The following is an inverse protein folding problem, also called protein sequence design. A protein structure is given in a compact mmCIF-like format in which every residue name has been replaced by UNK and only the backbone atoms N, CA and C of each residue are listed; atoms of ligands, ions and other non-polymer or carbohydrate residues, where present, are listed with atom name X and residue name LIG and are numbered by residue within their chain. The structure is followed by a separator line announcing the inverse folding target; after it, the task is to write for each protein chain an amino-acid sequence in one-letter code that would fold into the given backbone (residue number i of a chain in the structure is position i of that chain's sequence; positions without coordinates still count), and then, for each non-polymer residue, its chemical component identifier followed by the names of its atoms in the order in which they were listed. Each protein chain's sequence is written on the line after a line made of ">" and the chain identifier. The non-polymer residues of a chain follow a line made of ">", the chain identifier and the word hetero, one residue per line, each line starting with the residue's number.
data_IF_776960971727
#
_entry.id   IF_776960971727
#
_cell.length_a   1.000
_cell.length_b   1.000
_cell.length_c   1.000
_cell.angle_alpha   90.00
_cell.angle_beta   90.00
_cell.angle_gamma   90.00
#
_symmetry.space_group_name_H-M   'P 1'
#
loop_
_entity.id
_entity.type
_entity.pdbx_description
1 polymer ?
#
# COMPACT_ATOMS: atom_id res chain seq x y z
N UNK A 1 8.09 23.59 33.15
CA UNK A 1 7.69 23.25 32.12
C UNK A 1 6.75 24.70 31.33
N UNK A 2 7.25 25.16 30.23
CA UNK A 2 6.79 25.77 29.25
C UNK A 2 5.54 25.43 28.56
N UNK A 3 4.47 26.07 28.77
CA UNK A 3 3.48 25.01 28.55
C UNK A 3 3.43 25.52 26.55
N UNK A 4 3.14 23.95 26.06
CA UNK A 4 3.14 24.42 24.75
C UNK A 4 2.30 24.98 24.31
N UNK A 5 2.06 26.13 23.14
CA UNK A 5 1.23 26.59 22.16
C UNK A 5 0.32 25.97 21.82
N UNK A 6 -0.63 26.06 21.25
CA UNK A 6 -2.55 25.53 20.82
C UNK A 6 -1.44 25.07 19.50
N UNK A 7 -1.09 25.59 18.68
CA UNK A 7 -0.49 25.22 17.22
C UNK A 7 0.41 23.97 16.90
N UNK A 8 1.16 24.17 18.12
CA UNK A 8 2.51 23.25 18.77
C UNK A 8 1.81 22.03 19.12
N UNK A 9 0.72 21.67 19.93
CA UNK A 9 -0.02 20.70 20.28
C UNK A 9 -0.85 20.51 19.01
N UNK A 10 -1.71 20.84 18.46
CA UNK A 10 -2.13 20.38 17.22
C UNK A 10 -1.34 19.62 16.22
N UNK A 11 -0.46 19.83 15.93
CA UNK A 11 1.10 19.37 15.07
C UNK A 11 1.37 18.12 15.49
N UNK A 12 1.69 18.05 17.31
CA UNK A 12 2.07 16.76 17.55
C UNK A 12 0.78 15.71 17.68
N UNK A 13 -0.72 16.31 17.75
CA UNK A 13 -1.88 15.52 17.70
C UNK A 13 -2.10 15.01 16.20
N UNK A 14 -1.52 15.58 15.20
CA UNK A 14 -1.75 15.04 13.91
C UNK A 14 -0.85 14.09 13.94
N UNK A 15 0.50 14.17 14.34
CA UNK A 15 1.52 13.15 13.88
C UNK A 15 1.00 11.56 14.31
N UNK A 16 0.40 11.91 15.35
CA UNK A 16 -0.45 10.41 15.86
C UNK A 16 -1.05 9.94 14.93
N UNK A 17 -2.02 10.43 13.94
CA UNK A 17 -3.04 10.98 12.99
C UNK A 17 -1.99 9.56 12.11
N UNK A 18 -1.11 10.13 11.38
CA UNK A 18 0.09 9.16 10.54
C UNK A 18 0.64 7.67 11.43
N UNK A 19 0.68 7.44 12.56
CA UNK A 19 1.21 6.41 13.47
C UNK A 19 -0.01 5.73 13.72
N UNK A 20 -1.29 5.84 13.33
CA UNK A 20 -2.76 5.41 13.70
C UNK A 20 -2.52 3.37 13.07
N UNK A 21 -2.87 2.73 14.13
CA UNK A 21 -2.98 1.38 13.33
C UNK A 21 -3.92 1.41 12.03
N UNK A 22 -3.36 0.13 11.29
CA UNK A 22 -4.98 0.06 10.28
C UNK A 22 -5.74 -0.32 10.31
N UNK A 23 -7.02 0.17 10.03
CA UNK A 23 -8.45 0.05 11.05
C UNK A 23 -8.98 0.70 11.89
N UNK A 24 -7.66 1.03 12.76
CA UNK A 24 -8.00 2.08 14.34
C UNK A 24 -8.31 3.72 14.18
N UNK A 25 -7.88 4.33 12.62
CA UNK A 25 -7.73 5.63 12.45
C UNK A 25 -8.69 6.56 13.02
N UNK A 26 -10.11 6.40 13.15
CA UNK A 26 -11.22 6.95 13.82
C UNK A 26 -11.37 7.03 14.68
N UNK A 27 -10.65 5.96 15.78
CA UNK A 27 -10.84 5.72 17.24
C UNK A 27 -9.51 7.25 17.81
N UNK A 28 -8.53 6.52 17.12
CA UNK A 28 -7.57 7.86 16.82
C UNK A 28 -7.80 9.27 16.93
N UNK A 29 -8.11 10.01 15.97
CA UNK A 29 -9.46 10.89 15.78
C UNK A 29 -9.94 11.28 16.80
N UNK A 30 -10.75 10.33 17.34
CA UNK A 30 -11.56 10.71 18.05
C UNK A 30 -11.25 11.12 19.55
N UNK A 31 -10.01 10.28 20.11
CA UNK A 31 -8.99 10.71 21.18
C UNK A 31 -8.58 11.96 20.96
N UNK A 32 -7.86 12.11 20.06
CA UNK A 32 -7.48 13.40 19.96
C UNK A 32 -8.45 14.78 19.22
N UNK A 33 -9.17 14.86 19.20
CA UNK A 33 -10.10 15.72 19.12
C UNK A 33 -10.59 16.16 20.71
N UNK A 34 -10.76 14.58 21.75
CA UNK A 34 -11.09 14.99 22.72
C UNK A 34 -10.18 15.63 23.93
N UNK A 35 -8.81 15.55 23.62
CA UNK A 35 -7.50 15.59 24.09
C UNK A 35 -7.04 17.25 23.86
N UNK A 36 -7.44 17.75 22.80
CA UNK A 36 -7.50 18.98 21.69
C UNK A 36 -8.40 20.21 22.20
N UNK A 37 -9.81 19.64 22.34
CA UNK A 37 -10.96 20.45 22.43
C UNK A 37 -11.28 21.50 21.94
N UNK A 38 -10.95 21.32 20.68
CA UNK A 38 -10.61 22.25 19.62
C UNK A 38 -10.53 22.25 18.31
N UNK A 39 -11.65 21.91 17.49
CA UNK A 39 -11.74 21.24 16.15
C UNK A 39 -10.73 22.26 15.07
N UNK A 40 -11.41 23.27 15.33
CA UNK A 40 -11.60 24.59 14.24
C UNK A 40 -9.72 24.96 14.40
N UNK A 41 -9.11 24.77 15.22
CA UNK A 41 -7.69 24.71 15.30
C UNK A 41 -7.15 23.45 15.26
N UNK A 42 -7.98 22.15 14.92
CA UNK A 42 -7.12 21.08 14.47
C UNK A 42 -7.36 20.86 13.35
N UNK A 43 -8.43 20.80 13.04
CA UNK A 43 -8.69 20.37 11.08
C UNK A 43 -7.68 20.98 10.49
N UNK A 44 -6.92 21.77 10.55
CA UNK A 44 -6.19 22.11 9.05
C UNK A 44 -5.00 21.70 9.46
N UNK A 45 -4.51 21.13 10.57
CA UNK A 45 -3.16 20.13 10.74
C UNK A 45 -3.14 18.50 10.56
N UNK A 46 -4.63 17.81 11.05
CA UNK A 46 -4.89 17.04 10.70
C UNK A 46 -5.24 16.50 9.29
N UNK A 47 -5.64 17.48 8.48
CA UNK A 47 -6.07 17.01 6.50
C UNK A 47 -5.03 16.61 6.26
N UNK A 48 -4.15 17.43 6.11
CA UNK A 48 -2.10 16.56 5.79
C UNK A 48 -1.84 15.59 5.79
N UNK A 49 -2.43 15.24 7.34
CA UNK A 49 -1.98 14.13 8.19
C UNK A 49 -2.79 12.93 7.32
N UNK A 50 -4.16 13.15 7.60
CA UNK A 50 -5.21 11.96 6.85
C UNK A 50 -4.63 11.65 5.61
N UNK A 51 -4.73 13.04 4.51
CA UNK A 51 -3.96 12.25 3.37
C UNK A 51 -3.04 11.70 3.33
N UNK A 52 -1.77 12.00 3.85
CA UNK A 52 -0.71 11.29 3.90
C UNK A 52 -0.77 10.00 4.60
N UNK A 53 -1.46 9.66 5.16
CA UNK A 53 -2.25 8.18 5.90
C UNK A 53 -2.37 7.36 4.86
N UNK A 54 -3.89 8.08 4.84
CA UNK A 54 -5.00 7.14 3.35
C UNK A 54 -3.44 7.17 2.17
N UNK A 55 -3.23 7.59 1.69
CA UNK A 55 -1.94 7.80 0.26
C UNK A 55 -1.24 6.49 1.04
N UNK A 56 -0.54 6.49 1.85
CA UNK A 56 0.78 5.57 2.79
C UNK A 56 -0.11 4.38 2.88
N UNK A 57 -1.18 4.27 3.29
CA UNK A 57 -2.03 2.83 3.73
C UNK A 57 -2.63 2.58 2.96
N UNK A 58 -2.48 3.04 1.27
CA UNK A 58 -3.46 2.11 0.02
C UNK A 58 -4.36 2.04 0.61
N UNK A 59 -5.27 3.21 0.77
CA UNK A 59 -6.76 3.16 0.92
C UNK A 59 -7.70 2.45 0.24
N UNK A 60 -8.67 1.80 0.24
CA UNK A 60 -9.87 1.16 -1.15
C UNK A 60 -10.90 2.40 -1.06
N UNK A 61 -10.45 2.71 -2.29
CA UNK A 61 -11.74 3.88 -2.55
C UNK A 61 -12.80 2.90 -3.63
N UNK A 62 -14.47 3.10 -3.13
CA UNK A 62 -15.62 2.39 -4.04
C UNK A 62 -16.29 3.49 -4.99
N UNK A 63 -15.88 3.48 -6.02
CA UNK A 63 -16.85 3.99 -7.26
C UNK A 63 -18.24 3.14 -7.36
N UNK A 64 -19.17 4.75 -7.66
CA UNK A 64 -20.50 4.34 -7.93
C UNK A 64 -20.58 3.75 -8.99
N UNK A 65 -21.52 2.66 -9.53
CA UNK A 65 -21.65 2.50 -10.60
C UNK A 65 -23.01 3.94 -11.41
N UNK A 66 -21.91 4.26 -12.85
CA UNK A 66 -22.51 4.93 -13.95
C UNK A 66 -23.11 4.05 -14.84
N UNK A 67 -23.36 5.22 -16.03
CA UNK A 67 -24.65 4.30 -17.33
C UNK A 67 -23.59 3.38 -17.99
N UNK A 68 -22.03 3.33 -17.87
CA UNK A 68 -21.52 2.65 -18.48
C UNK A 68 -20.32 1.72 -17.90
N UNK A 69 -20.40 1.55 -16.35
CA UNK A 69 -19.04 1.63 -15.45
C UNK A 69 -20.01 0.68 -14.15
N UNK A 70 -19.35 -0.45 -14.11
CA UNK A 70 -19.83 -1.01 -12.76
C UNK A 70 -19.51 -0.54 -11.54
N UNK A 71 -20.05 -0.78 -10.54
CA UNK A 71 -19.72 -0.22 -9.16
C UNK A 71 -18.58 -1.33 -9.07
N UNK A 72 -17.15 -0.67 -8.94
CA UNK A 72 -15.79 -1.61 -8.40
C UNK A 72 -15.08 -0.89 -7.63
N UNK A 73 -13.97 -0.87 -6.96
CA UNK A 73 -12.83 -0.38 -6.07
C UNK A 73 -11.21 -0.14 -6.73
N UNK A 74 -11.11 1.04 -6.23
CA UNK A 74 -9.73 0.89 -6.50
C UNK A 74 -8.63 1.18 -5.34
N UNK A 75 -7.41 1.64 -5.56
CA UNK A 75 -6.49 1.74 -4.31
C UNK A 75 -6.29 3.63 -4.48
N UNK A 76 -6.16 3.98 -3.26
CA UNK A 76 -5.79 5.47 -3.38
C UNK A 76 -4.37 5.55 -2.97
N UNK A 77 -3.14 6.35 -3.56
CA UNK A 77 -1.49 5.86 -3.55
C UNK A 77 -0.91 7.13 -4.28
N UNK A 78 0.02 7.35 -3.88
CA UNK A 78 0.80 8.89 -4.47
C UNK A 78 1.11 8.25 -6.04
N UNK A 79 0.85 7.09 -6.47
CA UNK A 79 0.78 6.61 -7.90
C UNK A 79 -0.57 6.94 -8.55
N UNK A 80 -1.03 7.10 -8.25
CA UNK A 80 -2.77 7.27 -8.80
C UNK A 80 -2.94 8.92 -8.73
N UNK A 81 -2.41 9.58 -7.91
CA UNK A 81 -2.45 11.39 -8.16
C UNK A 81 -2.24 11.68 -9.72
N UNK A 82 -3.02 12.18 -10.50
CA UNK A 82 -3.13 12.56 -11.93
C UNK A 82 -1.59 13.58 -11.98
N UNK A 83 -1.16 12.99 -12.84
CA UNK A 83 -0.03 14.18 -13.38
C UNK A 83 0.00 15.73 -14.14
N UNK A 84 0.24 16.63 -13.06
CA UNK A 84 -0.04 17.50 -13.47
C UNK A 84 -1.21 18.51 -12.80
N UNK A 85 -1.52 17.29 -11.54
CA UNK A 85 -2.34 18.36 -10.61
C UNK A 85 -1.97 18.49 -9.32
N UNK A 86 -1.92 19.15 -8.73
CA UNK A 86 -1.64 20.03 -7.02
C UNK A 86 -2.56 20.44 -6.46
N UNK A 87 -2.04 20.18 -5.10
CA UNK A 87 -3.05 21.46 -4.05
C UNK A 87 -4.30 20.82 -3.60
N UNK A 88 -5.41 22.48 -4.02
CA UNK A 88 -6.62 22.26 -4.33
C UNK A 88 -7.13 21.57 -5.69
N UNK A 89 -6.47 21.41 -5.92
CA UNK A 89 -6.73 20.97 -7.92
C UNK A 89 -6.22 19.14 -7.87
N UNK A 90 -5.75 18.82 -6.89
CA UNK A 90 -5.63 17.48 -7.10
C UNK A 90 -6.32 16.59 -7.56
N UNK A 91 -6.24 15.42 -8.12
CA UNK A 91 -6.81 14.72 -8.69
C UNK A 91 -6.63 13.10 -8.98
N UNK A 92 -7.03 11.92 -8.46
CA UNK A 92 -6.55 10.63 -8.48
C UNK A 92 -7.48 10.08 -9.73
N UNK A 93 -6.66 9.17 -10.41
CA UNK A 93 -6.80 8.54 -11.20
C UNK A 93 -7.72 6.57 -11.00
N UNK A 94 -8.96 6.81 -11.76
CA UNK A 94 -9.49 5.35 -11.78
C UNK A 94 -9.17 5.07 -12.92
N UNK A 95 -8.19 3.79 -12.90
CA UNK A 95 -8.03 3.01 -14.57
C UNK A 95 -8.77 1.75 -15.12
N UNK A 96 -9.46 1.61 -14.33
CA UNK A 96 -11.02 0.51 -14.65
C UNK A 96 -11.97 1.25 -14.76
N UNK A 97 -12.61 2.20 -14.40
CA UNK A 97 -13.75 2.86 -15.12
C UNK A 97 -13.36 3.77 -16.17
N UNK A 98 -11.81 4.43 -16.20
CA UNK A 98 -11.07 5.16 -17.00
C UNK A 98 -11.74 6.88 -16.79
N UNK A 99 -11.43 7.28 -15.70
CA UNK A 99 -12.09 8.49 -15.17
C UNK A 99 -11.00 8.89 -14.20
N UNK A 100 -11.26 10.39 -13.89
CA UNK A 100 -10.49 10.98 -12.60
C UNK A 100 -11.45 11.64 -12.26
N UNK A 101 -10.89 11.98 -10.58
CA UNK A 101 -11.91 11.70 -9.68
C UNK A 101 -11.01 13.67 -8.53
N UNK A 102 -11.85 14.02 -7.62
CA UNK A 102 -11.34 14.32 -6.33
C UNK A 102 -12.09 13.88 -5.31
N UNK A 103 -11.06 13.58 -4.22
CA UNK A 103 -11.08 12.85 -3.06
C UNK A 103 -11.28 13.69 -2.00
N UNK A 104 -12.38 13.68 -1.28
CA UNK A 104 -12.04 14.10 0.61
C UNK A 104 -11.87 13.28 1.76
N UNK A 105 -10.71 13.53 1.63
CA UNK A 105 -10.40 12.97 2.93
C UNK A 105 -10.74 12.60 4.22
N UNK A 106 -11.30 13.43 4.54
CA UNK A 106 -12.33 13.25 5.62
C UNK A 106 -13.57 12.21 5.45
N UNK A 107 -14.49 12.97 4.53
CA UNK A 107 -15.48 12.15 4.12
C UNK A 107 -15.37 10.52 3.45
N UNK A 108 -14.46 10.72 2.90
CA UNK A 108 -14.14 9.26 1.97
C UNK A 108 -14.88 9.59 0.76
N UNK A 109 -15.42 10.44 0.40
CA UNK A 109 -16.32 11.15 -0.43
C UNK A 109 -15.34 11.25 -2.28
N UNK A 110 -16.26 10.66 -3.02
CA UNK A 110 -15.60 10.77 -4.41
C UNK A 110 -16.20 12.26 -5.12
N UNK A 111 -15.90 12.94 -5.81
CA UNK A 111 -16.42 14.41 -6.61
C UNK A 111 -16.21 14.26 -7.69
N UNK A 112 -16.59 15.17 -8.58
CA UNK A 112 -16.23 15.84 -10.04
C UNK A 112 -15.65 14.40 -10.64
N UNK A 113 -16.38 13.41 -10.79
CA UNK A 113 -16.17 12.15 -11.74
C UNK A 113 -15.69 12.22 -12.95
N UNK A 114 -15.11 12.72 -13.55
CA UNK A 114 -14.28 12.95 -15.41
C UNK A 114 -13.95 12.54 -15.95
N UNK A 115 -13.66 12.17 -17.51
CA UNK A 115 -12.66 11.07 -18.44
C UNK A 115 -11.38 10.89 -18.03
N UNK A 116 -11.11 10.14 -18.19
CA UNK A 116 -9.47 9.90 -18.18
C UNK A 116 -9.14 8.96 -19.49
N UNK A 117 -8.30 9.12 -20.23
CA UNK A 117 -7.52 8.40 -21.35
C UNK A 117 -6.04 7.99 -20.91
N UNK A 118 -5.45 7.36 -20.78
CA UNK A 118 -3.55 6.76 -21.61
C UNK A 118 -4.28 6.82 -23.32
N UNK A 119 -2.62 6.50 -23.35
CA UNK A 119 -2.21 6.91 -24.88
C UNK A 119 -1.96 5.41 -24.91
N UNK A 120 -2.48 4.65 -26.33
CA UNK A 120 -3.23 2.49 -26.22
C UNK A 120 -1.96 1.84 -26.24
N UNK A 121 -0.66 2.26 -26.05
CA UNK A 121 0.41 1.47 -25.94
C UNK A 121 0.78 1.12 -24.48
N UNK A 122 0.34 2.22 -23.77
CA UNK A 122 1.12 2.15 -21.85
C UNK A 122 -0.27 1.63 -21.68
N UNK A 123 -1.84 2.30 -21.86
CA UNK A 123 -3.00 1.51 -21.36
C UNK A 123 -3.20 -0.32 -22.15
N UNK A 124 -2.47 -0.64 -22.92
CA UNK A 124 -2.18 -1.93 -23.26
C UNK A 124 -1.64 -3.04 -22.26
N UNK A 125 0.11 -2.19 -22.16
CA UNK A 125 0.59 -2.72 -21.00
C UNK A 125 0.53 -2.53 -19.81
N UNK A 126 -0.23 -1.66 -19.54
CA UNK A 126 -1.10 -1.40 -17.66
C UNK A 126 -2.14 -2.58 -17.63
N UNK A 127 -3.14 -2.22 -18.72
CA UNK A 127 -4.53 -3.37 -18.66
C UNK A 127 -3.74 -5.14 -18.70
N UNK A 128 -2.60 -5.33 -18.78
CA UNK A 128 -1.87 -6.64 -19.17
C UNK A 128 -1.41 -7.18 -17.54
N UNK A 129 -0.58 -6.00 -17.69
CA UNK A 129 -0.04 -5.82 -15.84
C UNK A 129 -1.37 -5.96 -14.70
N UNK A 130 -2.39 -4.96 -14.76
CA UNK A 130 -3.57 -5.31 -14.09
C UNK A 130 -4.45 -6.19 -14.01
N UNK A 131 -4.33 -7.23 -15.24
CA UNK A 131 -5.10 -8.25 -15.06
C UNK A 131 -4.41 -9.57 -14.76
N UNK A 132 -2.97 -9.36 -14.91
CA UNK A 132 -2.30 -10.41 -14.03
C UNK A 132 -2.06 -10.48 -12.48
N UNK A 133 -1.72 -9.01 -11.87
CA UNK A 133 -1.85 -8.64 -10.78
C UNK A 133 -3.76 -9.05 -10.02
N UNK A 134 -4.18 -8.74 -10.74
CA UNK A 134 -5.50 -9.07 -10.04
C UNK A 134 -6.07 -10.74 -10.09
N UNK A 135 -5.72 -11.63 -10.81
CA UNK A 135 -5.87 -13.03 -10.96
C UNK A 135 -4.80 -13.18 -9.57
N UNK A 136 -3.45 -12.57 -9.47
CA UNK A 136 -2.57 -13.05 -8.03
C UNK A 136 -3.13 -12.48 -6.81
N UNK A 137 -3.37 -11.67 -6.74
CA UNK A 137 -4.33 -10.92 -5.69
C UNK A 137 -5.47 -12.06 -5.10
N UNK A 138 -6.17 -12.12 -6.19
CA UNK A 138 -7.84 -12.71 -5.86
C UNK A 138 -7.13 -14.32 -5.37
N UNK A 139 -5.98 -14.75 -5.28
CA UNK A 139 -5.94 -16.00 -5.23
C UNK A 139 -4.64 -16.11 -3.91
N UNK A 140 -4.19 -15.00 -3.43
CA UNK A 140 -3.41 -15.02 -2.74
C UNK A 140 -3.91 -14.07 -1.16
N UNK A 141 -4.90 -13.26 -1.71
CA UNK A 141 -5.25 -12.02 -0.73
C UNK A 141 -6.83 -12.30 -0.35
N UNK A 142 -7.94 -13.17 0.42
CA UNK A 142 -9.06 -13.46 0.55
C UNK A 142 -9.82 -12.11 0.46
N UNK A 143 -9.22 -10.83 0.82
CA UNK A 143 -10.23 -9.45 0.80
C UNK A 143 -9.01 -8.44 0.20
N UNK A 144 -8.22 -8.84 -0.63
CA UNK A 144 -6.81 -8.18 -1.40
C UNK A 144 -7.75 -7.65 -2.57
N UNK A 145 -7.09 -6.15 -2.45
CA UNK A 145 -7.17 -5.20 -3.64
C UNK A 145 -5.44 -5.17 -4.26
N UNK A 146 -6.55 -5.05 -5.70
CA UNK A 146 -4.90 -4.30 -6.65
C UNK A 146 -5.43 -3.24 -7.32
N UNK A 147 -4.18 -2.50 -7.77
CA UNK A 147 -4.17 -1.40 -8.62
C UNK A 147 -2.71 -1.50 -9.41
N UNK A 148 -3.11 -1.28 -10.52
CA UNK A 148 -1.92 -0.85 -11.54
C UNK A 148 -2.18 0.73 -11.91
N UNK A 149 -0.74 1.48 -11.88
CA UNK A 149 -0.87 3.08 -12.41
C UNK A 149 0.18 3.00 -13.23
N UNK A 150 0.30 4.36 -13.94
CA UNK A 150 1.05 4.66 -14.85
C UNK A 150 1.72 6.12 -14.61
N UNK A 151 2.89 6.59 -14.77
CA UNK A 151 3.35 7.95 -14.74
C UNK A 151 3.37 8.59 -15.82
N UNK A 152 2.65 7.62 -16.99
CA UNK A 152 2.45 8.89 -18.03
C UNK A 152 1.05 9.62 -17.87
N UNK A 153 1.15 10.22 -18.42
CA UNK A 153 0.33 12.29 -18.34
C UNK A 153 -0.91 11.30 -19.25
N UNK A 154 -1.90 11.58 -19.27
CA UNK A 154 -3.28 11.56 -19.75
C UNK A 154 -2.84 12.18 -21.03
N UNK A 155 -4.14 11.35 -22.39
CA UNK A 155 -4.56 12.34 -23.39
C UNK A 155 -5.34 13.71 -22.78
N UNK A 156 -5.05 14.72 -23.70
CA UNK A 156 -6.16 15.91 -23.16
C UNK A 156 -7.69 15.80 -23.14
N UNK A 157 -8.43 16.42 -21.79
CA UNK A 157 -9.63 15.73 -21.53
C UNK A 157 -10.71 16.45 -22.90
N UNK A 158 -11.28 15.55 -23.04
CA UNK A 158 -11.68 16.42 -25.10
C UNK A 158 -13.03 17.23 -24.16
N UNK A 159 -12.84 18.36 -25.02
CA UNK A 159 -13.32 19.93 -24.80
C UNK A 159 -14.55 19.32 -24.69
N UNK A 160 -15.24 19.96 -23.59
CA UNK A 160 -16.97 20.26 -23.22
C UNK A 160 -17.70 20.60 -24.33
N UNK A 161 -18.67 19.66 -24.76
CA UNK A 161 -19.29 20.35 -25.75
C UNK A 161 -19.82 21.11 -25.86
N UNK A 162 -19.71 22.06 -26.99
CA UNK A 162 -19.91 23.51 -27.13
C UNK A 162 -21.33 23.82 -27.31
N UNK A 163 -22.25 24.94 -26.09
CA UNK A 163 -23.19 25.09 -25.79
C UNK A 163 -24.05 25.29 -27.06
N UNK A 164 -25.57 24.18 -27.14
CA UNK A 164 -26.15 24.11 -28.59
C UNK A 164 -26.75 25.58 -28.53
N UNK A 165 -26.38 25.95 -30.39
CA UNK A 165 -26.80 27.56 -30.42
C UNK A 165 -28.48 27.49 -29.71
N UNK A 166 -28.92 28.53 -29.19
CA UNK A 166 -30.34 28.56 -28.63
C UNK A 166 -31.24 29.27 -29.75
N UNK A 167 -32.03 28.61 -30.05
CA UNK A 167 -33.26 28.78 -31.22
C UNK A 167 -34.19 29.32 -30.86
N UNK A 168 -34.78 30.36 -30.23
CA UNK A 168 -35.34 30.94 -29.79
C UNK A 168 -36.72 30.91 -29.74
N UNK A 169 -38.00 30.63 -28.72
CA UNK A 169 -39.41 31.13 -28.76
C UNK A 169 -40.88 30.32 -29.95
N UNK A 170 -41.89 30.43 -29.37
CA UNK A 170 -42.74 30.76 -28.40
C UNK A 170 -44.13 30.02 -28.34
N UNK A 171 -44.94 30.28 -27.63
CA UNK A 171 -45.55 30.87 -26.52
C UNK A 171 -46.55 30.22 -25.21
N UNK A 172 -47.23 30.34 -24.76
CA UNK A 172 -48.26 30.15 -23.52
C UNK A 172 -48.31 28.83 -22.94
N UNK A 173 -49.12 28.85 -21.66
CA UNK A 173 -49.98 29.73 -21.04
C UNK A 173 -50.15 29.25 -19.39
N UNK A 174 -50.47 30.36 -18.78
CA UNK A 174 -50.71 30.67 -17.38
C UNK A 174 -51.71 28.89 -17.17
N UNK A 175 -51.99 28.37 -15.75
CA UNK A 175 -51.00 29.00 -14.58
C UNK A 175 -51.49 27.69 -13.69
N UNK A 176 -50.72 28.09 -12.25
CA UNK A 176 -50.58 26.91 -10.88
C UNK A 176 -49.80 27.84 -9.93
N UNK A 177 -50.49 28.00 -9.08
CA UNK A 177 -49.78 28.55 -7.67
C UNK A 177 -49.23 27.40 -6.34
N UNK A 178 -48.07 27.65 -6.35
CA UNK A 178 -48.13 27.29 -4.97
C UNK A 178 -46.66 27.90 -4.37
N UNK A 179 -46.43 28.18 -2.83
CA UNK A 179 -45.60 28.33 -1.35
C UNK A 179 -43.94 28.18 -1.84
N UNK A 180 -43.41 29.60 -1.70
CA UNK A 180 -42.09 29.54 -1.21
C UNK A 180 -41.68 28.70 0.03
N UNK A 181 -41.13 28.00 -0.03
CA UNK A 181 -40.86 27.34 1.22
C UNK A 181 -38.74 27.58 1.48
N UNK A 182 -38.24 28.37 2.37
CA UNK A 182 -37.31 28.18 2.34
C UNK A 182 -36.86 27.31 3.48
N UNK A 183 -36.51 26.10 3.02
CA UNK A 183 -35.57 25.20 3.39
C UNK A 183 -34.21 25.57 3.67
N UNK A 184 -34.00 26.11 5.03
CA UNK A 184 -32.57 26.55 5.62
C UNK A 184 -32.32 25.14 5.84
N UNK A 185 -31.19 24.74 5.11
CA UNK A 185 -30.47 23.10 5.42
C UNK A 185 -29.34 23.74 6.33
N UNK A 186 -29.58 23.78 7.45
CA UNK A 186 -28.55 24.04 8.29
C UNK A 186 -27.25 22.92 8.07
N UNK A 187 -26.83 23.00 7.60
CA UNK A 187 -25.57 21.97 6.89
C UNK A 187 -24.73 22.06 8.28
N UNK A 188 -25.11 20.74 9.68
CA UNK A 188 -23.85 20.85 10.05
C UNK A 188 -22.33 20.14 10.23
N UNK A 189 -21.35 20.86 10.78
CA UNK A 189 -20.32 20.33 10.23
C UNK A 189 -19.94 18.79 9.99
N UNK A 190 -19.87 18.12 8.93
CA UNK A 190 -19.39 16.86 8.92
C UNK A 190 -18.22 16.47 9.20
N UNK A 191 -17.84 16.17 10.84
CA UNK A 191 -16.66 15.98 11.39
C UNK A 191 -16.34 14.80 11.33
N UNK A 192 -16.78 13.56 11.06
CA UNK A 192 -16.63 12.45 11.66
C UNK A 192 -16.05 12.09 10.61
N UNK A 193 -14.88 11.11 10.07
CA UNK A 193 -13.90 10.43 9.34
C UNK A 193 -15.01 9.09 9.17
N UNK A 194 -15.63 8.93 7.89
CA UNK A 194 -16.60 7.77 7.28
C UNK A 194 -15.34 6.41 8.25
N UNK A 195 -15.80 5.31 8.57
CA UNK A 195 -15.05 3.98 8.38
C UNK A 195 -14.79 3.35 7.44
N UNK A 196 -13.28 3.52 7.56
CA UNK A 196 -12.83 2.38 6.35
C UNK A 196 -13.38 1.34 5.96
N UNK A 197 -13.85 0.24 5.16
CA UNK A 197 -14.87 -0.68 4.73
C UNK A 197 -13.94 -1.60 5.09
N UNK A 198 -14.22 -2.30 6.94
CA UNK A 198 -14.40 -3.42 6.96
C UNK A 198 -14.98 -4.71 6.16
N UNK A 199 -14.02 -5.39 5.38
CA UNK A 199 -14.32 -6.34 4.28
C UNK A 199 -14.66 -7.36 5.49
N UNK A 200 -15.53 -7.67 5.76
CA UNK A 200 -16.60 -8.68 6.51
C UNK A 200 -16.23 -9.96 5.90
N UNK A 201 -15.04 -10.29 5.48
CA UNK A 201 -14.28 -12.08 4.84
C UNK A 201 -14.77 -12.96 6.34
N UNK A 202 -15.81 -13.97 6.14
CA UNK A 202 -16.28 -15.24 6.82
C UNK A 202 -15.47 -15.30 8.19
N UNK A 203 -17.22 -15.29 9.10
CA UNK A 203 -16.81 -15.43 10.45
C UNK A 203 -16.15 -16.74 10.84
N UNK A 204 -14.82 -16.57 11.40
CA UNK A 204 -13.91 -18.05 11.58
C UNK A 204 -14.67 -18.02 13.11
N UNK A 205 -14.83 -19.67 13.39
CA UNK A 205 -15.29 -20.47 14.67
C UNK A 205 -14.82 -19.49 15.83
N UNK A 206 -15.47 -19.78 16.95
CA UNK A 206 -15.39 -18.76 17.86
C UNK A 206 -13.85 -18.74 18.99
N UNK A 207 -13.86 -18.00 19.55
CA UNK A 207 -11.68 -17.88 20.19
C UNK A 207 -11.54 -19.26 20.94
N UNK A 208 -10.79 -19.41 20.93
CA UNK A 208 -10.05 -20.57 21.97
C UNK A 208 -9.90 -19.47 23.35
N UNK A 209 -10.58 -20.10 24.59
CA UNK A 209 -10.55 -19.10 25.32
C UNK A 209 -9.00 -18.82 25.59
N UNK A 210 -8.14 -17.74 25.63
CA UNK A 210 -6.96 -18.09 26.59
C UNK A 210 -7.23 -18.06 28.22
N UNK A 211 -6.30 -18.96 28.98
CA UNK A 211 -6.85 -19.81 30.14
C UNK A 211 -6.90 -19.31 31.49
N UNK A 212 -7.84 -18.95 31.74
CA UNK A 212 -8.37 -18.89 33.18
C UNK A 212 -8.69 -20.10 33.90
N UNK A 213 -7.87 -19.87 35.29
CA UNK A 213 -7.78 -20.92 35.96
C UNK A 213 -8.90 -22.11 35.86
N UNK A 214 -8.21 -23.65 35.76
CA UNK A 214 -9.18 -24.57 36.12
C UNK A 214 -8.42 -25.78 37.17
N UNK A 215 -9.28 -25.55 38.04
CA UNK A 215 -8.80 -26.16 39.18
C UNK A 215 -8.64 -27.92 38.80
N UNK A 216 -7.63 -28.52 39.21
CA UNK A 216 -7.22 -29.57 39.06
C UNK A 216 -7.69 -30.84 39.92
N UNK A 217 -8.57 -31.36 39.91
CA UNK A 217 -8.61 -32.78 40.92
C UNK A 217 -9.96 -33.81 39.66
N UNK A 218 -9.49 -34.47 39.22
CA UNK A 218 -10.60 -35.49 38.37
C UNK A 218 -10.39 -35.41 37.09
N UNK A 219 -10.19 -36.32 36.21
CA UNK A 219 -10.13 -37.59 36.22
C UNK A 219 -8.95 -38.13 35.16
N UNK A 220 -8.36 -39.11 35.78
CA UNK A 220 -7.62 -39.81 34.69
C UNK A 220 -8.55 -40.62 33.11
N UNK A 221 -7.68 -40.20 32.47
CA UNK A 221 -7.77 -40.89 30.86
C UNK A 221 -6.56 -40.80 30.34
N UNK A 222 -6.38 -42.11 29.47
CA UNK A 222 -4.61 -42.21 28.89
C UNK A 222 -5.14 -41.77 27.23
N UNK A 223 -3.95 -40.91 27.03
CA UNK A 223 -3.89 -40.39 26.03
C UNK A 223 -2.69 -41.21 25.53
N UNK A 224 -2.88 -42.06 24.60
CA UNK A 224 -1.47 -42.63 23.95
C UNK A 224 -1.04 -41.91 22.81
N UNK A 225 -0.07 -41.63 22.98
CA UNK A 225 1.10 -40.61 21.72
C UNK A 225 1.18 -41.52 20.73
N UNK A 226 0.62 -40.96 19.82
CA UNK A 226 1.38 -41.26 18.24
C UNK A 226 2.80 -42.06 18.25
N UNK A 227 3.24 -42.72 17.49
CA UNK A 227 4.95 -43.05 17.61
C UNK A 227 5.23 -42.00 16.72
N UNK A 228 6.79 -41.97 17.34
CA UNK A 228 7.71 -41.36 16.23
C UNK A 228 7.45 -40.57 14.84
N UNK A 229 7.74 -39.41 15.04
CA UNK A 229 8.26 -39.17 13.60
C UNK A 229 9.40 -39.53 12.59
N UNK A 230 10.37 -40.22 13.52
CA UNK A 230 11.49 -40.81 12.68
C UNK A 230 10.77 -41.85 11.52
N UNK A 231 9.51 -42.13 11.54
CA UNK A 231 9.00 -43.08 10.40
C UNK A 231 8.05 -41.96 9.17
N UNK A 232 8.84 -41.00 9.25
CA UNK A 232 8.16 -40.31 8.63
C UNK A 232 9.05 -40.22 7.71
N UNK A 233 10.21 -40.03 8.38
CA UNK A 233 11.81 -39.05 7.57
C UNK A 233 12.51 -40.48 6.80
N UNK A 234 12.31 -41.47 7.03
CA UNK A 234 12.40 -42.87 6.58
C UNK A 234 11.46 -43.18 5.43
N UNK A 235 10.07 -42.89 5.30
CA UNK A 235 8.97 -43.19 3.76
C UNK A 235 9.57 -41.62 2.84
N UNK A 236 10.12 -40.61 3.20
CA UNK A 236 10.65 -40.05 2.47
C UNK A 236 12.34 -39.92 1.37
N UNK A 237 12.77 -40.52 2.58
CA UNK A 237 13.87 -41.24 1.45
C UNK A 237 13.84 -42.10 0.73
N UNK A 238 12.78 -43.40 1.11
CA UNK A 238 12.19 -44.29 0.10
C UNK A 238 11.94 -44.04 -1.11
N UNK A 239 11.11 -42.85 -0.98
CA UNK A 239 10.32 -42.28 -2.41
C UNK A 239 11.01 -41.35 -2.98
N UNK A 240 12.44 -41.22 -2.52
CA UNK A 240 13.68 -40.53 -3.07
C UNK A 240 14.36 -41.30 -4.30
N UNK A 241 15.13 -42.41 -3.62
CA UNK A 241 15.46 -43.66 -3.75
C UNK A 241 14.90 -44.09 -4.87
N UNK A 242 13.26 -44.11 -5.25
CA UNK A 242 12.28 -44.43 -6.16
C UNK A 242 12.66 -43.51 -7.61
N UNK A 243 12.88 -42.11 -7.28
CA UNK A 243 12.79 -41.34 -8.74
C UNK A 243 14.30 -40.91 -9.21
N UNK A 244 15.57 -41.34 -8.34
CA UNK A 244 16.79 -41.43 -9.19
C UNK A 244 17.28 -42.15 -10.19
N UNK A 245 16.07 -43.43 -10.74
CA UNK A 245 16.15 -44.74 -11.06
C UNK A 245 16.09 -44.72 -12.08
N UNK A 246 16.16 -44.04 -12.94
CA UNK A 246 16.47 -44.31 -14.67
C UNK A 246 17.71 -43.30 -15.44
N UNK A 247 18.60 -44.49 -16.40
CA UNK A 247 19.53 -43.98 -16.99
C UNK A 247 18.97 -43.52 -18.39
N UNK A 248 20.48 -42.42 -19.14
CA UNK A 248 20.34 -42.37 -20.68
C UNK A 248 20.92 -43.12 -20.65
N UNK A 249 21.20 -43.54 -22.64
CA UNK A 249 21.89 -42.85 -23.16
C UNK A 249 21.77 -41.47 -24.32
N UNK A 250 23.05 -40.81 -24.55
CA UNK A 250 23.69 -40.42 -25.81
C UNK A 250 23.36 -39.94 -27.09
N UNK A 251 24.06 -39.66 -27.92
CA UNK A 251 25.52 -38.41 -28.37
C UNK A 251 25.00 -37.85 -29.92
N UNK A 252 25.61 -36.73 -30.16
CA UNK A 252 26.81 -36.03 -29.70
C UNK A 252 27.65 -34.80 -31.05
N UNK A 253 28.43 -34.27 -30.28
CA UNK A 253 29.44 -33.86 -31.63
C UNK A 253 29.51 -32.25 -31.88
N UNK A 254 30.35 -31.58 -31.64
CA UNK A 254 30.80 -30.27 -32.00
C UNK A 254 31.54 -30.21 -34.02
N UNK A 255 31.63 -29.02 -34.09
CA UNK A 255 32.92 -28.16 -34.07
C UNK A 255 32.00 -26.53 -34.86
N UNK A 256 32.65 -25.06 -33.93
CA UNK A 256 34.03 -24.82 -33.82
C UNK A 256 33.69 -23.29 -34.54
N UNK A 257 34.73 -22.69 -34.77
CA UNK A 257 35.14 -21.37 -35.83
C UNK A 257 34.79 -19.74 -34.81
N UNK A 258 35.98 -19.55 -33.90
CA UNK A 258 36.75 -18.28 -34.48
C UNK A 258 36.58 -16.38 -33.81
N UNK A 259 36.94 -16.53 -33.02
CA UNK A 259 37.10 -15.08 -32.75
C UNK A 259 37.43 -13.97 -33.61
N UNK A 260 37.83 -12.78 -34.21
CA UNK A 260 37.89 -11.54 -34.14
C UNK A 260 38.15 -10.29 -33.72
N UNK A 261 39.19 -9.42 -33.22
CA UNK A 261 39.18 -8.47 -32.78
C UNK A 261 39.33 -7.18 -33.94
N UNK A 262 39.03 -6.46 -33.70
CA UNK A 262 39.76 -4.90 -34.32
C UNK A 262 39.50 -3.59 -33.26
N UNK A 263 40.19 -2.47 -33.27
CA UNK A 263 40.02 -1.29 -32.28
C UNK A 263 40.02 -0.60 -33.43
N UNK A 264 39.48 1.13 -33.12
CA UNK A 264 39.41 1.95 -34.20
C UNK A 264 39.13 3.41 -33.25
N UNK A 265 39.89 3.95 -32.66
CA UNK A 265 39.83 5.73 -32.59
C UNK A 265 39.47 6.97 -33.72
N UNK A 266 38.97 7.48 -33.34
CA UNK A 266 39.51 9.13 -33.82
C UNK A 266 37.90 9.77 -33.94
N UNK A 267 37.55 11.05 -33.38
CA UNK A 267 38.20 12.61 -32.24
C UNK A 267 38.18 13.81 -33.48
N UNK A 268 37.29 15.03 -32.83
CA UNK A 268 36.82 16.27 -33.27
C UNK A 268 36.51 16.67 -34.16
N UNK A 269 36.35 17.93 -34.29
CA UNK A 269 36.08 19.65 -34.65
C UNK A 269 34.76 19.95 -34.61
N UNK A 270 34.07 21.04 -33.83
CA UNK A 270 34.53 21.98 -32.84
C UNK A 270 34.43 23.67 -34.25
N UNK A 271 33.08 23.68 -33.92
CA UNK A 271 32.47 25.52 -33.79
C UNK A 271 32.54 26.44 -35.15
N UNK A 272 32.11 27.59 -34.73
CA UNK A 272 31.00 28.04 -35.75
C UNK A 272 31.61 29.31 -36.93
N UNK A 273 30.54 30.09 -37.43
CA UNK A 273 29.82 31.28 -36.03
C UNK A 273 28.11 31.22 -36.64
N UNK A 274 27.34 32.69 -36.01
CA UNK A 274 28.11 34.10 -36.01
C UNK A 274 26.66 35.09 -35.27
N UNK A 275 26.86 36.01 -35.03
CA UNK A 275 25.92 36.83 -34.35
C UNK A 275 25.70 38.67 -34.89
N UNK A 276 24.33 38.92 -34.84
CA UNK A 276 24.41 39.72 -35.08
C UNK A 276 22.77 40.66 -34.81
N UNK A 277 22.70 41.30 -33.61
CA UNK A 277 22.52 43.00 -33.13
C UNK A 277 20.93 43.61 -33.96
N UNK A 278 20.29 43.77 -32.56
CA UNK A 278 19.82 45.24 -32.57
C UNK A 278 19.07 46.46 -32.90
N UNK A 279 18.20 46.89 -32.78
CA UNK A 279 17.39 47.69 -32.46
C UNK A 279 15.99 48.19 -31.60
N UNK A 280 16.34 49.36 -31.03
CA UNK A 280 15.13 49.86 -29.82
C UNK A 280 14.54 51.20 -30.40
N UNK A 281 13.02 50.87 -30.05
CA UNK A 281 12.09 52.21 -30.20
C UNK A 281 11.43 52.48 -29.27
N UNK A 282 10.71 53.43 -28.44
CA UNK A 282 9.98 53.67 -27.45
C UNK A 282 8.55 53.97 -27.97
N UNK A 283 7.83 53.80 -26.63
CA UNK A 283 6.36 54.29 -26.89
C UNK A 283 5.42 55.12 -27.86
N UNK A 284 3.96 53.51 -27.53
CA UNK A 284 2.82 54.61 -26.99
C UNK A 284 1.64 54.13 -26.57
N UNK A 285 1.03 54.58 -25.50
CA UNK A 285 -0.48 53.90 -24.97
C UNK A 285 -1.37 53.86 -25.41
N UNK A 286 -2.27 52.43 -25.25
CA UNK A 286 -3.87 52.74 -24.60
C UNK A 286 -4.29 51.45 -24.89
N UNK A 287 -4.85 51.07 -23.48
CA UNK A 287 -6.17 50.39 -23.75
C UNK A 287 -6.92 49.23 -25.15
N UNK A 288 -6.35 47.76 -24.51
CA UNK A 288 -7.14 46.74 -25.49
C UNK A 288 -7.13 45.73 -24.07
N UNK A 289 -7.81 44.66 -24.44
CA UNK A 289 -8.47 43.99 -23.35
C UNK A 289 -7.40 42.55 -23.31
N UNK A 290 -7.35 42.25 -21.69
CA UNK A 290 -6.51 41.35 -21.61
C UNK A 290 -7.33 40.33 -22.13
N UNK A 291 -6.96 39.36 -23.15
CA UNK A 291 -7.07 37.94 -23.42
C UNK A 291 -6.29 37.38 -22.55
N UNK A 292 -7.02 36.45 -21.88
CA UNK A 292 -6.53 35.34 -21.01
C UNK A 292 -6.38 34.17 -22.16
N UNK A 293 -5.24 34.57 -22.42
CA UNK A 293 -3.83 33.43 -23.43
C UNK A 293 -4.07 32.47 -22.09
N UNK A 294 -4.80 31.47 -22.14
CA UNK A 294 -4.75 29.81 -21.62
C UNK A 294 -3.41 29.34 -22.13
N UNK A 295 -2.41 29.16 -21.22
CA UNK A 295 -1.05 28.88 -21.88
C UNK A 295 -1.83 26.92 -21.90
N UNK A 296 -1.69 26.63 -23.23
CA UNK A 296 -2.30 25.29 -23.25
C UNK A 296 -0.99 24.61 -23.14
N UNK A 297 -0.80 23.61 -21.34
CA UNK A 297 0.00 23.50 -21.17
C UNK A 297 -0.15 22.12 -21.94
N UNK A 298 1.08 21.94 -22.96
CA UNK A 298 1.44 20.94 -24.08
C UNK A 298 1.71 19.81 -22.78
N UNK A 299 1.01 18.68 -21.92
CA UNK A 299 1.72 17.89 -21.51
C UNK A 299 2.23 16.80 -22.53
N UNK A 300 3.40 16.98 -22.08
CA UNK A 300 4.77 16.22 -23.09
C UNK A 300 5.13 14.58 -22.24
N UNK A 301 4.58 13.81 -23.97
CA UNK A 301 4.94 12.35 -23.24
C UNK A 301 5.53 11.82 -22.63
N UNK A 302 5.73 10.96 -21.90
CA UNK A 302 7.04 10.12 -21.21
C UNK A 302 7.39 9.41 -21.75
N UNK A 303 8.61 9.33 -22.27
CA UNK A 303 9.22 8.75 -23.39
C UNK A 303 9.34 7.04 -22.42
N UNK A 304 9.56 6.62 -21.54
CA UNK A 304 9.68 5.69 -20.60
C UNK A 304 9.37 5.65 -19.10
N UNK A 305 7.29 5.62 -19.11
CA UNK A 305 6.53 6.08 -18.14
C UNK A 305 7.35 4.46 -16.83
N UNK A 306 6.79 5.42 -15.76
CA UNK A 306 6.85 3.82 -14.65
C UNK A 306 5.45 3.59 -14.91
N UNK A 307 5.42 2.52 -13.96
CA UNK A 307 4.09 1.38 -13.92
C UNK A 307 4.31 1.27 -12.20
N UNK A 308 3.47 1.56 -11.85
CA UNK A 308 3.50 1.07 -10.14
C UNK A 308 2.40 -0.03 -9.91
N UNK A 309 2.41 -1.31 -9.32
CA UNK A 309 1.71 -2.20 -9.26
C UNK A 309 1.42 -2.39 -7.39
N UNK A 310 0.03 -2.01 -7.07
CA UNK A 310 -0.11 -2.13 -5.74
C UNK A 310 -1.11 -2.97 -5.43
N UNK A 311 -0.65 -4.07 -3.86
CA UNK A 311 -1.86 -4.83 -3.54
C UNK A 311 -2.25 -4.20 -2.19
N UNK A 312 -3.45 -4.30 -1.37
CA UNK A 312 -3.69 -3.94 -0.42
C UNK A 312 -4.43 -5.24 0.02
N UNK A 313 -4.10 -6.28 0.98
CA UNK A 313 -4.72 -7.07 1.88
C UNK A 313 -5.07 -6.56 2.86
N UNK A 314 -6.57 -6.69 3.96
CA UNK A 314 -6.84 -6.27 4.93
C UNK A 314 -7.72 -7.04 5.70
N UNK A 315 -7.65 -7.65 6.92
CA UNK A 315 -8.21 -8.29 7.95
C UNK A 315 -8.43 -8.12 9.23
N UNK A 316 -9.47 -7.23 9.73
CA UNK A 316 -9.89 -7.02 11.02
C UNK A 316 -10.52 -7.72 11.79
N UNK A 317 -10.11 -7.44 12.86
CA UNK A 317 -11.44 -7.96 14.18
C UNK A 317 -11.46 -7.76 15.34
N UNK A 318 -11.84 -6.30 15.54
CA UNK A 318 -11.80 -5.39 16.42
C UNK A 318 -12.37 -6.24 17.52
N UNK A 319 -13.46 -6.97 17.52
CA UNK A 319 -13.95 -8.24 18.26
C UNK A 319 -13.39 -8.91 19.15
N UNK A 320 -12.66 -9.32 18.60
CA UNK A 320 -11.17 -10.22 18.80
C UNK A 320 -9.84 -9.40 19.20
N UNK A 321 -9.95 -8.01 19.24
CA UNK A 321 -8.87 -6.84 19.38
C UNK A 321 -7.48 -7.18 18.86
N UNK A 322 -7.86 -7.05 17.49
CA UNK A 322 -6.44 -7.24 16.86
C UNK A 322 -7.08 -6.94 15.34
N UNK A 323 -6.22 -6.42 14.58
CA UNK A 323 -6.47 -5.91 13.17
C UNK A 323 -4.99 -6.06 12.59
N UNK A 324 -5.09 -6.45 11.22
CA UNK A 324 -3.56 -6.58 10.27
C UNK A 324 -3.92 -6.19 8.51
N UNK A 325 -2.76 -5.45 7.98
CA UNK A 325 -2.69 -5.26 6.88
C UNK A 325 -1.22 -5.09 6.72
N UNK A 326 -1.06 -6.35 4.82
CA UNK A 326 -0.73 -6.54 3.99
C UNK A 326 -0.29 -5.49 2.97
N UNK A 327 0.24 -4.40 2.87
CA UNK A 327 1.04 -3.47 1.43
C UNK A 327 1.93 -3.99 1.08
N UNK A 328 1.61 -4.07 -0.87
CA UNK A 328 3.22 -4.35 -1.57
C UNK A 328 2.74 -3.01 -2.37
N UNK A 329 4.53 -2.84 -3.04
CA UNK A 329 4.44 -1.69 -4.03
C UNK A 329 5.56 -2.39 -5.04
N UNK A 330 5.16 -1.94 -6.15
CA UNK A 330 6.47 -2.61 -7.01
C UNK A 330 6.16 -1.49 -8.20
N UNK A 331 7.63 -1.03 -8.29
CA UNK A 331 7.69 -0.21 -9.35
C UNK A 331 8.33 -0.47 -10.64
N UNK A 332 7.96 -0.82 -11.30
CA UNK A 332 8.25 -1.46 -12.87
C UNK A 332 9.00 0.05 -13.74
N UNK A 333 10.14 -0.25 -13.48
CA UNK A 333 10.80 1.20 -14.47
C UNK A 333 11.66 0.59 -15.85
N UNK A 334 11.06 1.08 -17.24
CA UNK A 334 11.83 0.84 -18.18
C UNK A 334 12.59 0.85 -18.54
N UNK A 335 13.06 1.94 -17.92
CA UNK A 335 14.68 2.77 -18.03
C UNK A 335 15.71 1.95 -17.92
N UNK A 336 15.36 1.56 -16.70
CA UNK A 336 16.67 1.15 -15.49
C UNK A 336 16.60 -0.29 -15.99
N UNK A 337 15.46 -0.52 -17.02
CA UNK A 337 15.51 -2.17 -17.01
C UNK A 337 15.28 -2.92 -15.59
N UNK A 338 14.44 -2.44 -14.66
CA UNK A 338 14.21 -2.83 -13.25
C UNK A 338 12.98 -3.05 -12.77
N UNK A 339 12.36 -3.34 -12.06
CA UNK A 339 11.27 -3.85 -10.81
C UNK A 339 11.73 -4.17 -9.49
N UNK A 340 12.05 -2.37 -8.77
CA UNK A 340 11.93 -2.61 -7.55
C UNK A 340 10.57 -2.54 -6.49
N UNK A 341 10.55 -3.31 -5.06
CA UNK A 341 9.34 -3.44 -4.92
C UNK A 341 9.50 -3.26 -2.84
N UNK A 342 8.93 -2.76 -2.53
CA UNK A 342 8.55 -2.70 -0.69
C UNK A 342 7.30 -3.75 -0.84
N UNK A 343 7.45 -4.27 0.38
CA UNK A 343 6.50 -5.31 1.37
C UNK A 343 6.63 -4.87 2.79
N UNK A 344 5.38 -4.27 3.16
CA UNK A 344 5.04 -3.76 4.29
C UNK A 344 3.94 -4.76 4.89
N UNK A 345 4.35 -5.29 6.44
CA UNK A 345 3.30 -6.12 6.87
C UNK A 345 3.55 -5.38 8.44
N UNK A 346 1.59 -5.31 8.68
CA UNK A 346 1.65 -4.47 10.08
C UNK A 346 0.00 -5.23 10.72
N UNK A 347 0.21 -5.56 11.64
CA UNK A 347 -0.69 -6.37 12.98
C UNK A 347 -0.35 -5.44 13.87
N UNK A 348 -1.47 -5.43 14.92
CA UNK A 348 -1.91 -5.00 15.72
C UNK A 348 -2.53 -5.69 16.37
N UNK A 349 -2.20 -6.22 18.16
CA UNK A 349 -3.06 -6.86 19.18
C UNK A 349 -3.29 -6.69 20.16
N UNK A 350 -4.67 -6.32 20.59
CA UNK A 350 -4.46 -5.07 22.03
C UNK A 350 -5.47 -5.62 23.02
N UNK A 351 -5.88 -6.96 23.28
CA UNK A 351 -6.49 -7.55 23.97
C UNK A 351 -5.43 -7.60 25.53
N UNK A 352 -5.76 -6.95 26.21
CA UNK A 352 -5.40 -6.93 28.01
C UNK A 352 -3.81 -6.13 27.77
N UNK A 353 -3.41 -5.56 26.77
CA UNK A 353 -2.32 -5.17 26.40
C UNK A 353 -1.96 -4.70 25.39
N UNK A 354 -1.18 -4.08 24.79
CA UNK A 354 -0.38 -3.56 22.88
C UNK A 354 0.83 -4.46 22.33
N UNK A 355 0.36 -5.19 21.31
CA UNK A 355 1.77 -5.66 20.61
C UNK A 355 1.17 -5.58 19.44
N UNK A 356 2.47 -5.32 18.80
CA UNK A 356 2.68 -4.85 17.53
C UNK A 356 3.64 -4.78 16.52
N UNK A 357 3.31 -5.64 15.10
CA UNK A 357 4.58 -6.09 14.29
C UNK A 357 4.49 -4.66 13.09
N UNK A 358 5.14 -4.52 12.89
CA UNK A 358 5.82 -3.33 11.75
C UNK A 358 6.99 -4.01 11.14
N UNK A 359 6.94 -4.06 9.72
CA UNK A 359 7.87 -4.44 9.50
C UNK A 359 7.60 -4.58 7.97
N UNK A 360 9.15 -3.96 7.21
CA UNK A 360 9.26 -4.00 5.89
C UNK A 360 10.79 -4.37 4.94
N UNK A 361 10.17 -5.22 3.97
CA UNK A 361 11.28 -6.15 3.24
C UNK A 361 11.15 -5.35 1.65
N UNK A 362 12.62 -5.14 1.20
CA UNK A 362 12.88 -4.15 -0.01
C UNK A 362 13.44 -5.43 -1.04
N UNK A 363 12.92 -5.45 -2.12
CA UNK A 363 13.21 -6.61 -3.18
C UNK A 363 13.42 -5.95 -4.63
N UNK A 364 14.75 -6.61 -5.30
CA UNK A 364 14.79 -5.74 -6.67
C UNK A 364 15.01 -6.90 -7.70
N UNK A 365 14.50 -6.89 -8.75
CA UNK A 365 14.93 -7.92 -10.49
C UNK A 365 15.07 -6.90 -11.49
N UNK A 366 15.38 -7.66 -12.00
CA UNK A 366 15.56 -7.10 -13.55
C UNK A 366 14.40 -7.44 -14.23
N UNK A 367 14.07 -6.59 -15.30
CA UNK A 367 12.75 -6.56 -16.33
C UNK A 367 12.98 -7.72 -17.05
N UNK A 368 12.05 -8.47 -17.56
CA UNK A 368 11.88 -9.69 -18.41
C UNK A 368 12.08 -8.69 -19.65
N UNK A 369 12.57 -9.17 -20.36
CA UNK A 369 13.14 -8.61 -21.68
C UNK A 369 11.92 -9.87 -23.11
N UNK A 370 11.61 -10.50 -22.80
CA UNK A 370 11.82 -11.77 -23.84
C UNK A 370 10.25 -12.52 -23.27
N UNK A 371 9.73 -12.96 -24.02
CA UNK A 371 8.45 -13.97 -23.75
C UNK A 371 8.82 -15.54 -23.19
N UNK A 372 8.96 -15.81 -22.13
CA UNK A 372 9.97 -17.06 -21.98
C UNK A 372 8.58 -18.23 -21.89
N UNK A 373 8.31 -19.29 -22.08
CA UNK A 373 7.33 -20.64 -21.72
C UNK A 373 5.79 -19.50 -22.36
N UNK A 374 6.10 -18.88 -22.92
CA UNK A 374 4.30 -18.25 -23.80
C UNK A 374 3.58 -17.59 -22.72
N UNK A 375 4.48 -17.02 -21.47
CA UNK A 375 4.02 -16.13 -20.56
C UNK A 375 4.14 -14.54 -21.15
N UNK A 376 3.87 -13.89 -21.02
CA UNK A 376 3.49 -12.37 -21.42
C UNK A 376 4.39 -11.92 -20.52
N UNK A 377 5.12 -10.68 -20.80
CA UNK A 377 6.34 -9.87 -19.80
C UNK A 377 5.55 -9.43 -18.78
N UNK A 378 4.01 -9.25 -18.77
CA UNK A 378 3.65 -8.59 -17.98
C UNK A 378 3.41 -10.02 -16.59
N UNK A 379 3.16 -11.05 -17.08
CA UNK A 379 3.02 -12.09 -16.43
C UNK A 379 3.80 -12.91 -15.66
N UNK A 380 5.23 -12.30 -16.06
CA UNK A 380 6.59 -13.09 -16.00
C UNK A 380 7.22 -11.81 -14.49
N UNK A 381 6.68 -10.71 -14.83
CA UNK A 381 6.84 -9.52 -13.61
C UNK A 381 6.30 -10.35 -12.32
N UNK A 382 4.42 -10.32 -12.45
CA UNK A 382 3.99 -10.57 -11.51
C UNK A 382 3.82 -12.35 -10.76
N UNK A 383 4.30 -12.88 -11.23
CA UNK A 383 5.00 -14.53 -11.18
C UNK A 383 6.31 -14.39 -10.87
N UNK A 384 7.13 -13.19 -10.95
CA UNK A 384 8.63 -12.99 -9.79
C UNK A 384 7.84 -12.67 -8.74
N UNK A 385 7.09 -11.41 -8.87
CA UNK A 385 6.67 -11.23 -7.63
C UNK A 385 5.98 -11.96 -6.12
N UNK A 386 5.33 -12.28 -7.34
CA UNK A 386 4.64 -13.78 -6.31
C UNK A 386 5.29 -14.99 -5.60
N UNK A 387 7.05 -15.10 -6.18
CA UNK A 387 7.80 -15.85 -5.58
C UNK A 387 8.56 -15.36 -4.41
N UNK A 388 8.55 -13.99 -4.80
CA UNK A 388 9.30 -13.14 -3.67
C UNK A 388 8.77 -12.76 -2.62
N UNK A 389 7.19 -12.47 -2.58
CA UNK A 389 6.05 -12.61 -2.02
C UNK A 389 5.63 -13.53 -0.69
N UNK A 390 6.03 -14.71 -1.48
CA UNK A 390 5.77 -16.25 -0.67
C UNK A 390 7.10 -16.72 0.07
N UNK A 391 8.21 -16.21 -0.45
CA UNK A 391 9.85 -16.58 0.03
C UNK A 391 9.60 -15.83 1.55
N UNK A 392 8.87 -14.26 1.14
CA UNK A 392 9.05 -13.53 2.60
C UNK A 392 8.08 -13.55 3.48
N UNK A 393 7.09 -14.58 3.22
CA UNK A 393 5.83 -15.00 4.13
C UNK A 393 6.61 -16.50 4.49
N UNK A 394 7.30 -16.95 4.05
CA UNK A 394 8.03 -18.02 4.43
C UNK A 394 9.23 -18.12 5.65
N UNK A 395 9.99 -17.02 5.14
CA UNK A 395 11.21 -15.69 6.32
C UNK A 395 10.47 -15.53 7.35
N UNK A 396 8.96 -14.50 7.39
CA UNK A 396 8.46 -14.36 8.21
C UNK A 396 8.06 -15.23 9.44
N UNK A 397 7.38 -16.34 8.90
CA UNK A 397 7.10 -17.55 9.68
C UNK A 397 8.75 -18.11 10.62
N UNK A 398 9.89 -18.69 9.42
CA UNK A 398 10.75 -18.87 10.60
C UNK A 398 11.47 -18.42 11.48
N UNK A 399 11.17 -16.77 11.12
CA UNK A 399 12.00 -15.52 12.18
C UNK A 399 11.10 -15.72 13.15
N UNK A 400 9.69 -15.89 13.43
CA UNK A 400 8.50 -15.77 14.67
C UNK A 400 9.04 -17.10 15.49
N UNK A 401 9.79 -18.32 14.61
CA UNK A 401 10.32 -19.88 15.13
C UNK A 401 11.27 -19.24 16.31
N UNK A 402 12.21 -18.79 15.68
CA UNK A 402 13.73 -18.48 16.20
C UNK A 402 13.49 -17.22 17.16
N UNK A 403 12.72 -16.84 17.08
CA UNK A 403 12.44 -14.94 18.12
C UNK A 403 11.96 -16.06 19.66
N UNK A 404 11.00 -16.81 19.83
CA UNK A 404 10.20 -17.70 20.34
C UNK A 404 11.03 -19.01 20.66
N UNK A 405 12.20 -19.38 20.13
CA UNK A 405 13.04 -20.24 20.95
C UNK A 405 14.14 -19.53 21.29
N UNK A 406 14.96 -19.12 20.81
CA UNK A 406 16.05 -18.02 21.15
C UNK A 406 16.21 -16.72 21.72
N UNK A 407 15.51 -16.05 21.26
CA UNK A 407 15.79 -14.60 21.72
C UNK A 407 14.69 -14.13 22.92
N UNK A 408 13.63 -14.40 23.19
CA UNK A 408 12.81 -14.26 24.45
C UNK A 408 13.18 -15.30 25.57
N UNK A 409 13.58 -16.39 24.98
CA UNK A 409 14.88 -17.21 26.12
C UNK A 409 15.81 -16.39 26.99
N UNK A 410 16.37 -15.58 26.27
CA UNK A 410 17.57 -15.54 26.77
C UNK A 410 17.19 -14.29 27.13
N UNK A 411 16.34 -13.56 26.89
CA UNK A 411 15.64 -11.68 27.70
C UNK A 411 15.32 -12.66 28.97
N UNK A 412 14.23 -13.82 28.83
CA UNK A 412 13.64 -13.90 30.48
C UNK A 412 13.30 -15.41 30.39
N UNK A 413 14.13 -15.91 30.83
CA UNK A 413 14.01 -17.81 31.57
C UNK A 413 12.35 -17.96 32.30
N UNK A 414 11.91 -19.07 31.33
CA UNK A 414 10.87 -19.16 32.19
C UNK A 414 10.83 -19.71 33.76
N UNK A 415 12.17 -20.33 33.94
CA UNK A 415 12.64 -21.16 34.98
C UNK A 415 13.80 -20.39 34.95
N UNK A 416 14.34 -20.21 36.84
CA UNK A 416 15.65 -20.08 36.88
C UNK A 416 16.72 -21.65 36.43
N UNK A 417 18.27 -21.47 36.08
CA UNK A 417 18.83 -22.34 35.67
C UNK A 417 18.91 -23.65 36.61
N UNK A 418 18.00 -23.81 38.29
CA UNK A 418 17.58 -24.68 38.66
C UNK A 418 16.39 -25.87 38.47
N UNK A 419 15.82 -25.39 37.21
CA UNK A 419 14.35 -25.35 36.85
C UNK A 419 13.73 -25.87 38.21
N UNK A 420 13.14 -24.86 39.18
CA UNK A 420 12.89 -24.56 39.75
C UNK A 420 12.12 -23.39 40.25
N UNK A 421 11.37 -22.64 40.93
CA UNK A 421 10.63 -21.43 41.23
C UNK A 421 11.43 -21.22 42.46
N UNK A 422 11.63 -20.08 42.40
CA UNK A 422 12.35 -19.18 43.37
C UNK A 422 11.81 -19.27 44.42
N UNK A 423 13.24 -20.35 45.33
CA UNK A 423 12.86 -20.19 47.11
C UNK A 423 13.06 -18.89 47.70
N UNK A 424 11.98 -18.46 47.93
CA UNK A 424 12.39 -16.36 48.49
C UNK A 424 12.70 -16.68 50.00
N UNK A 425 11.97 -17.59 50.47
CA UNK A 425 12.58 -17.71 51.87
C UNK A 425 14.23 -18.15 51.92
N UNK A 426 14.60 -18.90 51.24
CA UNK A 426 16.16 -19.06 50.88
C UNK A 426 16.88 -18.14 50.71
N UNK A 427 16.29 -17.04 49.57
CA UNK A 427 16.83 -15.61 49.14
C UNK A 427 17.05 -14.67 50.24
N UNK A 428 15.84 -14.66 51.01
CA UNK A 428 16.02 -13.69 52.25
C UNK A 428 17.36 -13.90 53.13
N UNK A 429 17.07 -15.67 53.41
CA UNK A 429 18.58 -15.83 54.10
C UNK A 429 20.18 -16.03 53.43
N UNK A 430 20.16 -16.06 52.05
CA UNK A 430 21.74 -16.08 51.31
C UNK A 430 22.19 -14.47 51.41
N UNK A 431 22.88 -14.22 52.28
CA UNK A 431 23.94 -13.13 52.59
C UNK A 431 25.18 -13.74 51.22
N UNK A 432 24.71 -13.59 50.34
CA UNK A 432 25.92 -13.97 48.76
C UNK A 432 27.12 -13.17 48.86
N UNK A 433 27.18 -11.85 49.49
CA UNK A 433 28.44 -11.38 50.02
C UNK A 433 29.52 -12.62 50.73
N UNK A 434 28.94 -12.61 52.11
CA UNK A 434 29.66 -13.36 53.42
C UNK A 434 30.05 -14.92 52.72
N UNK A 435 29.63 -15.83 51.72
CA UNK A 435 29.62 -16.78 51.05
C UNK A 435 30.73 -16.97 50.02
N UNK A 436 30.58 -15.99 48.93
CA UNK A 436 31.54 -15.57 48.20
C UNK A 436 33.05 -14.83 48.84
N UNK A 437 32.92 -14.64 49.86
CA UNK A 437 34.48 -13.94 50.77
C UNK A 437 35.31 -15.56 50.95
N UNK A 438 34.35 -16.38 51.95
CA UNK A 438 34.87 -17.58 52.04
C UNK A 438 35.59 -18.42 50.98
N UNK A 439 34.42 -18.16 50.01
CA UNK A 439 34.97 -19.36 48.63
C UNK A 439 36.43 -19.11 47.93
N UNK A 440 36.75 -17.53 48.89
CA UNK A 440 38.14 -16.48 48.03
C UNK A 440 39.09 -17.15 49.21
N UNK A 441 39.46 -17.86 50.04
CA UNK A 441 40.16 -18.16 51.18
C UNK A 441 40.56 -19.28 51.70
#
# INVERSE_FOLDING_TARGET
>A
MAQLSLEDKCKLAAEFVQQSPPGEINDVINDIRAIINDDTALMPHVLPTLRAYNLAQLHVVDHPAAEDIPAHSSILSEATILPGTEGDNERYVDAEGKRSFTFDHITLAITDYQPYELPEEEETFRAALSQSLAKYAKNHFPSGQSSVSSSQYPLLPPAPPAPAPDASTEPSTESAQSQEVEDEVVKAPVTDVISEQVNEGDLEPAPTPATGDVDVEKEKDELVRPESLDQLDELVEEAKEEEEGVKTPKEGSRPDVTEVDDAGKEEKVVTPPAVSQEEEKVESTKDAEQDVVVEERKQARIENPIYTLEIVGNKYNPNNFWTGRWRTKWVVDKASGKVDGDINVDVHYYEQGNVQLATKHSASFPLPTEEVGGQTIASQIVTTISKIETAYHLELNDVYGELGDKAFRALRRALPVTRQKMDWEKVTGYSLGSDLTKARA
#
